data_IF_579256521614
#
_entry.id   IF_579256521614
#
_cell.length_a   1.000
_cell.length_b   1.000
_cell.length_c   1.000
_cell.angle_alpha   90.00
_cell.angle_beta   90.00
_cell.angle_gamma   90.00
#
_symmetry.space_group_name_H-M   'P 1'
#
loop_
_entity.id
_entity.type
_entity.pdbx_description
1 polymer ?
#
# COMPACT_ATOMS: atom_id res chain seq x y z
N UNK A 1 -4.71 -21.03 -5.94
CA UNK A 1 -4.56 -19.61 -6.54
C UNK A 1 -2.80 -19.90 -6.07
N UNK A 2 -1.75 -19.29 -6.79
CA UNK A 2 -0.48 -19.32 -6.32
C UNK A 2 -0.66 -17.69 -5.64
N UNK A 3 0.30 -17.80 -4.73
CA UNK A 3 0.96 -16.46 -4.34
C UNK A 3 1.48 -15.80 -4.87
N UNK A 4 1.29 -14.25 -5.11
CA UNK A 4 2.40 -13.59 -6.07
C UNK A 4 3.70 -13.26 -5.22
N UNK A 5 4.78 -13.72 -5.90
CA UNK A 5 6.22 -13.14 -5.55
C UNK A 5 6.59 -11.86 -4.48
N UNK A 6 5.69 -10.98 -5.11
CA UNK A 6 5.78 -10.24 -4.24
C UNK A 6 4.99 -9.76 -2.75
N UNK A 7 4.40 -11.06 -2.45
CA UNK A 7 3.63 -11.02 -0.76
C UNK A 7 4.06 -12.42 -0.65
N UNK A 8 4.40 -12.71 0.94
CA UNK A 8 5.10 -13.68 1.40
C UNK A 8 4.38 -13.99 2.97
N UNK A 9 3.76 -15.10 2.99
CA UNK A 9 3.16 -15.46 4.52
C UNK A 9 4.23 -16.10 5.09
N UNK A 10 4.90 -16.36 6.79
CA UNK A 10 5.63 -16.97 7.08
C UNK A 10 4.41 -17.04 8.82
N UNK A 11 4.30 -18.63 8.61
CA UNK A 11 3.36 -18.76 9.48
C UNK A 11 3.61 -19.01 11.27
N UNK A 12 4.64 -20.04 11.26
CA UNK A 12 5.47 -20.02 11.97
C UNK A 12 6.44 -18.90 12.96
N UNK A 13 6.27 -17.65 12.55
CA UNK A 13 7.14 -16.43 12.46
C UNK A 13 6.17 -15.70 13.30
N UNK A 14 4.67 -16.07 12.71
CA UNK A 14 3.43 -15.04 12.29
C UNK A 14 4.11 -13.15 11.61
N UNK A 15 4.80 -13.38 11.01
CA UNK A 15 5.29 -12.34 9.48
C UNK A 15 4.33 -12.08 8.30
N UNK A 16 4.39 -11.43 8.40
CA UNK A 16 3.57 -11.26 6.42
C UNK A 16 4.67 -9.94 5.96
N UNK A 17 5.46 -10.34 4.42
CA UNK A 17 6.35 -9.55 4.09
C UNK A 17 6.03 -9.27 2.71
N UNK A 18 5.78 -7.75 2.18
CA UNK A 18 5.06 -7.81 1.19
C UNK A 18 6.36 -6.23 0.02
N UNK A 19 6.31 -6.01 -1.13
CA UNK A 19 6.82 -5.38 -1.70
C UNK A 19 5.82 -4.60 -2.59
N UNK A 20 5.63 -3.31 -2.57
CA UNK A 20 4.73 -2.69 -3.23
C UNK A 20 5.40 -1.42 -3.98
N UNK A 21 4.84 -1.56 -5.36
CA UNK A 21 6.02 -1.09 -6.44
C UNK A 21 4.62 0.05 -7.03
N UNK A 22 5.54 1.66 -6.60
CA UNK A 22 4.65 2.66 -7.66
C UNK A 22 5.28 2.51 -8.88
N UNK A 23 4.06 2.35 -9.76
CA UNK A 23 4.46 2.60 -11.21
C UNK A 23 5.11 1.29 -11.92
N UNK A 24 4.68 -0.06 -11.42
CA UNK A 24 5.13 -0.91 -11.80
C UNK A 24 4.65 -1.43 -13.52
N UNK A 25 3.60 -0.54 -13.94
CA UNK A 25 3.47 -0.41 -15.43
C UNK A 25 3.10 1.02 -15.71
N UNK A 26 2.95 1.57 -16.94
CA UNK A 26 2.44 2.83 -17.26
C UNK A 26 1.11 2.92 -17.47
N UNK A 27 0.29 2.57 -17.20
CA UNK A 27 -1.20 2.05 -17.04
C UNK A 27 -1.50 3.45 -16.01
N UNK A 28 -2.59 4.14 -16.34
CA UNK A 28 -3.56 5.37 -15.38
C UNK A 28 -1.66 6.26 -15.37
N UNK A 29 -0.77 6.68 -16.08
CA UNK A 29 0.22 6.90 -15.98
C UNK A 29 1.02 7.16 -15.31
N UNK A 30 1.23 5.96 -15.06
CA UNK A 30 2.19 5.22 -13.48
C UNK A 30 1.40 5.39 -12.20
N UNK A 31 0.53 6.08 -12.02
CA UNK A 31 -0.23 5.90 -11.12
C UNK A 31 -1.17 4.43 -10.85
N UNK A 32 -0.42 3.63 -10.53
CA UNK A 32 -0.88 2.48 -10.20
C UNK A 32 0.32 1.46 -9.37
N UNK A 33 -0.08 0.54 -7.96
CA UNK A 33 0.47 0.35 -6.94
C UNK A 33 0.32 -1.74 -7.42
N UNK A 34 1.88 -2.31 -8.03
CA UNK A 34 1.99 -3.04 -8.02
C UNK A 34 0.62 -4.34 -9.32
N UNK A 35 0.09 -2.37 -10.13
CA UNK A 35 -0.31 -2.56 -11.75
C UNK A 35 -1.72 -2.21 -11.36
N UNK A 36 -2.44 -2.41 -10.00
CA UNK A 36 -3.32 -2.38 -9.40
C UNK A 36 -3.76 -0.93 -9.54
N UNK A 37 -4.84 -0.09 -10.30
CA UNK A 37 -5.11 0.86 -10.23
C UNK A 37 -6.79 1.26 -9.84
N UNK A 38 -7.11 2.48 -9.26
CA UNK A 38 -8.47 2.85 -8.60
C UNK A 38 -9.24 2.20 -7.60
N UNK A 39 -7.95 1.18 -6.55
CA UNK A 39 -8.52 0.33 -5.74
C UNK A 39 -9.17 -1.01 -5.84
N UNK A 40 -8.80 -1.46 -6.99
CA UNK A 40 -8.62 -2.73 -8.23
C UNK A 40 -7.96 -4.18 -7.40
N UNK A 41 -7.63 -3.53 -6.46
CA UNK A 41 -6.57 -4.41 -5.32
C UNK A 41 -6.87 -4.78 -3.88
N UNK A 42 -7.28 -5.94 -2.92
CA UNK A 42 -7.18 -6.38 -2.29
C UNK A 42 -5.86 -6.83 -1.21
N UNK A 43 -5.32 -6.79 -0.30
CA UNK A 43 -4.43 -7.35 0.39
C UNK A 43 -5.27 -7.73 1.30
N UNK A 44 -5.33 -9.05 2.19
CA UNK A 44 -5.32 -9.86 2.70
C UNK A 44 -4.15 -10.13 3.82
N UNK A 45 -4.10 -9.96 5.48
CA UNK A 45 -3.60 -10.22 5.81
C UNK A 45 -3.77 -11.41 7.33
N UNK A 46 -3.53 -12.38 8.13
CA UNK A 46 -3.61 -12.80 9.57
C UNK A 46 -3.57 -11.93 10.64
N UNK A 47 -4.66 -11.84 10.70
CA UNK A 47 -4.98 -11.15 12.24
C UNK A 47 -3.11 -11.44 13.17
N UNK A 48 -3.03 -9.90 14.00
CA UNK A 48 -1.86 -10.60 14.65
C UNK A 48 -0.95 -10.40 14.20
N UNK A 49 -0.78 -10.41 12.74
CA UNK A 49 0.81 -10.49 12.14
C UNK A 49 1.82 -9.72 12.33
N UNK A 50 2.65 -9.40 12.13
CA UNK A 50 3.82 -8.51 12.58
C UNK A 50 3.96 -8.46 10.42
N UNK A 51 3.39 -7.03 10.20
CA UNK A 51 3.74 -6.81 8.98
C UNK A 51 4.95 -5.84 8.55
N UNK A 52 5.53 -6.23 7.40
CA UNK A 52 6.83 -5.35 6.72
C UNK A 52 6.26 -5.19 5.25
N UNK A 53 6.40 -4.00 4.98
CA UNK A 53 6.19 -3.38 3.42
C UNK A 53 7.30 -2.47 2.97
N UNK A 54 7.65 -3.15 1.77
CA UNK A 54 8.71 -1.93 1.17
C UNK A 54 7.95 -1.92 0.02
N UNK A 55 8.37 0.11 -0.10
CA UNK A 55 7.96 0.38 -1.14
C UNK A 55 8.83 1.04 -2.25
N UNK A 56 8.72 0.22 -3.30
CA UNK A 56 9.47 0.36 -4.56
C UNK A 56 8.64 1.67 -5.45
N UNK A 57 9.36 2.99 -5.94
CA UNK A 57 8.66 3.64 -6.93
C UNK A 57 9.71 3.51 -7.99
N UNK A 58 9.06 3.00 -9.05
CA UNK A 58 9.17 2.81 -10.40
C UNK A 58 8.80 3.91 -11.54
N UNK A 59 8.08 4.62 -11.02
CA UNK A 59 7.78 5.95 -11.80
C UNK A 59 8.92 6.73 -12.18
N UNK A 60 8.94 6.74 -13.02
CA UNK A 60 10.02 7.91 -13.56
C UNK A 60 10.36 9.46 -13.58
N UNK A 61 9.16 10.23 -13.17
CA UNK A 61 9.02 11.32 -13.31
C UNK A 61 8.64 11.75 -12.07
N UNK A 62 7.30 10.87 -10.97
CA UNK A 62 6.55 11.33 -9.99
C UNK A 62 7.11 10.71 -8.46
N UNK A 63 7.39 11.28 -7.35
CA UNK A 63 7.77 10.64 -6.11
C UNK A 63 6.14 9.83 -5.37
N UNK A 64 6.10 8.80 -5.49
CA UNK A 64 5.26 8.10 -4.48
C UNK A 64 5.24 7.56 -3.35
N UNK A 65 4.00 7.89 -2.04
CA UNK A 65 4.66 7.85 -1.20
C UNK A 65 3.26 6.84 -0.94
N UNK A 66 3.10 5.95 0.25
CA UNK A 66 2.04 4.56 0.42
C UNK A 66 1.86 5.06 1.96
N UNK A 67 0.14 5.40 2.09
CA UNK A 67 -0.06 5.72 3.49
C UNK A 67 -0.98 4.41 4.16
N UNK A 68 -1.28 4.24 5.03
CA UNK A 68 -1.94 2.98 5.87
C UNK A 68 -2.73 3.65 6.78
N UNK A 69 -4.04 3.78 6.76
CA UNK A 69 -5.06 4.23 7.29
C UNK A 69 -6.31 3.14 7.67
N UNK A 70 -7.12 3.30 8.60
CA UNK A 70 -7.89 2.50 9.26
C UNK A 70 -9.64 3.45 8.54
N UNK A 71 -9.50 4.40 7.99
CA UNK A 71 -10.38 5.14 7.03
C UNK A 71 -10.92 3.69 5.39
N UNK A 72 -11.96 3.56 5.67
CA UNK A 72 -12.98 2.62 4.12
C UNK A 72 -13.60 3.60 3.82
N UNK A 73 -13.39 4.51 3.95
CA UNK A 73 -14.22 5.60 2.80
C UNK A 73 -12.83 6.46 1.59
N UNK A 74 -13.33 6.70 0.33
CA UNK A 74 -12.68 7.37 -0.77
C UNK A 74 -11.83 8.61 0.18
N UNK A 75 -10.33 8.55 -0.27
CA UNK A 75 -9.37 10.11 0.16
C UNK A 75 -9.90 11.06 -1.24
N UNK A 76 -11.08 11.21 -1.35
CA UNK A 76 -11.15 12.06 -2.29
C UNK A 76 -10.93 13.25 -1.50
N UNK A 77 -9.59 14.03 -1.82
CA UNK A 77 -9.44 15.39 -0.93
C UNK A 77 -8.10 15.64 -0.82
N UNK A 78 -7.59 16.61 -0.82
CA UNK A 78 -6.27 16.86 -0.35
C UNK A 78 -6.15 16.40 0.80
N UNK A 79 -5.38 15.53 1.39
CA UNK A 79 -4.79 15.38 2.73
C UNK A 79 -5.27 16.32 3.86
N UNK A 80 -6.33 16.15 4.31
CA UNK A 80 -6.65 17.19 5.12
C UNK A 80 -5.99 17.70 6.06
N UNK A 81 -5.01 18.43 6.11
CA UNK A 81 -3.98 19.52 6.89
C UNK A 81 -3.96 18.49 8.47
N UNK A 82 -3.32 17.78 8.69
CA UNK A 82 -3.16 17.01 10.13
C UNK A 82 -4.03 18.49 11.17
N UNK A 83 -5.31 17.85 11.44
CA UNK A 83 -5.50 18.92 12.57
C UNK A 83 -5.37 18.79 14.03
N UNK A 84 -4.40 19.56 13.89
CA UNK A 84 -3.55 19.68 15.42
C UNK A 84 -4.26 19.07 16.72
N UNK A 85 -4.40 18.26 17.03
CA UNK A 85 -4.75 17.44 18.45
C UNK A 85 -4.21 18.52 19.73
N UNK A 86 -4.85 19.65 19.55
CA UNK A 86 -5.05 20.60 21.34
C UNK A 86 -5.23 19.43 22.44
N UNK A 87 -4.38 19.14 22.80
CA UNK A 87 -4.43 18.25 24.16
C UNK A 87 -4.74 19.76 25.16
N UNK A 88 -5.86 19.58 26.05
CA UNK A 88 -5.93 20.43 27.42
C UNK A 88 -5.05 20.46 28.23
#
# INVERSE_FOLDING_TARGET
MTMPSWFQVDNEARTVSMTITAGSTNENNYWNFNGATKGAMTITVPEGYAVTVELVNNDPIMAHSLGISTETSSFSGAPDQYQHFRVP
#
